data_IF_637814734798
#
_entry.id   IF_637814734798
#
_cell.length_a   1.000
_cell.length_b   1.000
_cell.length_c   1.000
_cell.angle_alpha   90.00
_cell.angle_beta   90.00
_cell.angle_gamma   90.00
#
_symmetry.space_group_name_H-M   'P 1'
#
loop_
_entity.id
_entity.type
_entity.pdbx_description
1 polymer ?
#
# COMPACT_ATOMS: atom_id res chain seq x y z
N UNK A 1 -5.44 4.54 18.16
CA UNK A 1 -4.88 4.37 19.27
C UNK A 1 -3.76 5.79 19.82
N UNK A 2 -4.03 6.25 21.19
CA UNK A 2 -3.43 7.41 21.63
C UNK A 2 -1.55 7.30 21.92
N UNK A 3 -0.66 7.31 21.56
CA UNK A 3 0.45 7.26 21.51
C UNK A 3 0.78 8.30 23.33
N UNK A 4 0.45 7.30 24.48
CA UNK A 4 1.20 8.08 25.41
C UNK A 4 3.07 8.21 25.52
N UNK A 5 2.72 9.74 25.46
CA UNK A 5 4.13 10.44 25.76
C UNK A 5 5.10 11.01 27.14
N UNK A 6 4.06 10.57 27.93
CA UNK A 6 4.58 10.56 29.56
C UNK A 6 4.59 9.56 30.13
N UNK A 7 5.32 8.14 29.59
CA UNK A 7 5.67 7.08 30.62
C UNK A 7 7.13 7.36 31.50
N UNK A 8 6.61 6.89 32.78
CA UNK A 8 7.59 6.80 33.53
C UNK A 8 8.82 6.09 33.22
N UNK A 9 9.46 6.35 32.33
CA UNK A 9 10.50 5.46 31.68
C UNK A 9 11.67 6.32 32.02
N UNK A 10 12.81 5.87 32.33
CA UNK A 10 14.68 6.44 32.38
C UNK A 10 15.01 5.70 31.25
N UNK A 11 15.51 6.44 30.05
CA UNK A 11 16.22 6.15 29.30
C UNK A 11 17.88 5.76 29.93
N UNK A 12 18.13 5.04 29.71
CA UNK A 12 19.32 4.10 29.84
C UNK A 12 20.31 4.31 28.75
N UNK A 13 20.80 4.90 28.10
CA UNK A 13 21.12 4.46 26.48
C UNK A 13 22.39 3.08 26.69
N UNK A 14 23.33 3.25 27.65
CA UNK A 14 24.16 2.21 27.96
C UNK A 14 23.80 0.79 28.13
N UNK A 15 22.41 0.64 28.57
CA UNK A 15 21.32 -0.61 28.87
C UNK A 15 20.87 -0.80 27.32
N UNK A 16 21.05 -0.20 25.92
CA UNK A 16 20.57 -0.29 24.85
C UNK A 16 21.86 -1.18 23.97
N UNK A 17 22.39 -1.98 24.08
CA UNK A 17 23.50 -2.60 23.74
C UNK A 17 22.63 -4.21 23.16
N UNK A 18 22.74 -4.22 21.83
CA UNK A 18 22.30 -5.32 22.13
C UNK A 18 23.31 -6.36 22.10
N UNK A 19 22.39 -7.49 22.83
CA UNK A 19 22.66 -8.80 22.98
C UNK A 19 22.57 -10.02 22.09
N UNK A 20 23.08 -11.37 21.87
CA UNK A 20 23.33 -12.44 21.29
C UNK A 20 21.60 -12.91 21.88
N UNK A 21 20.65 -13.39 20.83
CA UNK A 21 19.53 -13.55 20.87
C UNK A 21 19.93 -15.01 21.61
N UNK A 22 18.49 -15.27 22.57
CA UNK A 22 18.46 -16.53 22.83
C UNK A 22 17.46 -17.38 22.04
N UNK A 23 18.02 -17.73 21.31
CA UNK A 23 16.97 -18.78 20.01
C UNK A 23 15.85 -19.54 20.64
N UNK A 24 16.34 -20.30 21.96
CA UNK A 24 15.72 -21.40 22.49
C UNK A 24 13.73 -20.47 22.94
N UNK A 25 14.44 -19.14 23.48
CA UNK A 25 13.52 -18.34 23.81
C UNK A 25 12.89 -17.78 22.85
N UNK A 26 13.18 -17.63 21.74
CA UNK A 26 12.45 -16.72 20.46
C UNK A 26 11.64 -17.65 19.82
N UNK A 27 12.30 -18.90 20.03
CA UNK A 27 11.38 -20.14 19.20
C UNK A 27 10.56 -20.59 20.16
N UNK A 28 9.99 -20.59 21.53
CA UNK A 28 9.05 -20.58 22.04
C UNK A 28 8.00 -19.63 22.05
N UNK A 29 8.39 -17.99 21.89
CA UNK A 29 7.41 -17.03 22.09
C UNK A 29 7.12 -17.53 21.00
N UNK A 30 7.30 -17.52 19.24
CA UNK A 30 6.92 -17.35 17.99
C UNK A 30 6.31 -18.72 17.80
N UNK A 31 6.34 -19.47 18.16
CA UNK A 31 5.51 -20.90 18.26
C UNK A 31 4.20 -20.87 19.15
N UNK A 32 4.65 -19.94 19.87
CA UNK A 32 3.40 -19.86 20.88
C UNK A 32 2.36 -18.40 20.25
N UNK A 33 2.86 -17.90 19.81
CA UNK A 33 2.51 -16.49 19.09
C UNK A 33 1.91 -17.10 17.19
N UNK A 34 2.27 -18.03 17.08
CA UNK A 34 1.92 -18.64 15.88
C UNK A 34 2.46 -18.10 14.33
N UNK A 35 3.76 -17.31 14.72
CA UNK A 35 4.62 -16.42 13.94
C UNK A 35 5.84 -17.20 13.43
N UNK A 36 5.34 -18.45 13.04
CA UNK A 36 6.16 -19.17 11.83
C UNK A 36 7.18 -18.99 10.73
N UNK A 37 6.79 -17.78 10.12
CA UNK A 37 7.83 -17.34 9.41
C UNK A 37 8.88 -16.10 10.28
N UNK A 38 8.52 -15.70 11.08
CA UNK A 38 9.84 -15.17 12.11
C UNK A 38 10.51 -16.12 12.21
N UNK A 39 10.31 -17.09 12.97
CA UNK A 39 11.03 -18.31 13.05
C UNK A 39 12.54 -18.67 12.17
N UNK A 40 11.95 -18.92 10.54
CA UNK A 40 12.60 -18.77 9.24
C UNK A 40 13.56 -18.13 9.18
N UNK A 41 12.90 -16.69 9.57
CA UNK A 41 13.77 -15.41 8.76
C UNK A 41 14.83 -15.11 10.08
N UNK A 42 14.34 -15.01 11.27
CA UNK A 42 15.55 -14.50 12.65
C UNK A 42 16.43 -15.77 12.50
N UNK A 43 16.17 -17.12 12.44
CA UNK A 43 16.78 -18.05 13.13
C UNK A 43 17.54 -18.57 12.27
N UNK A 44 17.61 -18.96 11.06
CA UNK A 44 17.84 -19.31 10.21
C UNK A 44 18.98 -18.48 9.22
N UNK A 45 19.24 -16.78 9.34
CA UNK A 45 19.69 -16.30 9.34
C UNK A 45 21.55 -16.17 9.51
N UNK A 46 21.57 -17.02 10.24
CA UNK A 46 22.93 -17.10 11.02
C UNK A 46 23.77 -18.48 10.42
N UNK A 47 22.87 -19.46 9.63
CA UNK A 47 23.26 -20.76 9.11
C UNK A 47 24.15 -20.41 7.94
N UNK A 48 23.95 -19.33 7.20
CA UNK A 48 24.66 -18.75 6.29
C UNK A 48 26.13 -17.92 6.00
N UNK A 49 26.52 -17.79 6.98
CA UNK A 49 27.21 -16.79 7.53
C UNK A 49 28.62 -16.89 8.24
N UNK A 50 29.06 -18.66 8.13
CA UNK A 50 30.64 -18.40 8.37
C UNK A 50 31.41 -19.78 7.48
N UNK A 51 31.59 -19.30 6.29
CA UNK A 51 33.20 -20.17 5.91
C UNK A 51 33.86 -19.53 5.28
N UNK A 52 34.68 -18.75 6.24
CA UNK A 52 36.26 -18.03 7.02
C UNK A 52 37.39 -19.27 6.60
N UNK A 53 37.78 -19.47 5.07
CA UNK A 53 38.84 -20.18 5.10
C UNK A 53 40.04 -18.87 5.12
N UNK A 54 40.89 -19.10 6.36
CA UNK A 54 42.33 -18.12 6.19
C UNK A 54 43.14 -18.48 4.91
N UNK A 55 43.30 -17.56 3.89
CA UNK A 55 44.39 -17.09 3.65
C UNK A 55 45.28 -16.12 3.16
N UNK A 56 46.21 -16.22 3.97
CA UNK A 56 47.69 -14.76 3.77
C UNK A 56 47.68 -13.89 2.63
N UNK A 57 48.09 -12.76 2.61
CA UNK A 57 48.25 -11.87 1.47
C UNK A 57 48.19 -10.42 1.84
N UNK A 58 49.56 -9.77 2.73
CA UNK A 58 49.34 -8.93 2.74
C UNK A 58 49.33 -7.47 1.18
N UNK A 59 48.75 -6.51 1.35
CA UNK A 59 49.41 -4.94 1.65
C UNK A 59 48.69 -3.73 1.74
N UNK A 60 49.12 -2.98 2.54
CA UNK A 60 49.47 -1.65 3.11
C UNK A 60 49.21 -0.76 1.97
N UNK A 61 47.97 0.12 2.06
CA UNK A 61 47.73 2.07 1.88
C UNK A 61 46.86 2.16 2.52
N UNK A 62 47.72 3.45 2.90
CA UNK A 62 47.27 4.44 4.22
C UNK A 62 46.48 5.72 3.57
N UNK A 63 45.02 6.03 3.94
CA UNK A 63 44.44 6.89 3.75
C UNK A 63 43.10 7.14 5.10
N UNK A 64 43.68 8.10 5.46
CA UNK A 64 42.73 8.86 6.69
C UNK A 64 41.84 9.44 6.14
N UNK A 65 40.20 9.12 6.44
CA UNK A 65 39.02 9.79 6.66
C UNK A 65 37.92 9.39 7.48
N UNK A 66 37.76 10.25 8.33
CA UNK A 66 36.97 9.73 9.84
C UNK A 66 35.72 9.26 8.95
N UNK A 67 34.85 8.15 9.89
CA UNK A 67 34.00 7.59 9.44
C UNK A 67 32.60 8.49 9.46
N UNK A 68 31.44 8.65 8.21
CA UNK A 68 30.84 9.50 8.16
C UNK A 68 29.47 8.45 9.15
N UNK A 69 28.71 8.89 9.46
CA UNK A 69 27.55 8.50 9.92
C UNK A 69 26.69 7.22 8.88
N UNK A 70 26.44 5.82 9.10
CA UNK A 70 25.57 5.06 8.13
C UNK A 70 24.13 5.91 8.33
N UNK A 71 23.71 5.96 7.10
CA UNK A 71 22.63 5.86 7.26
C UNK A 71 21.28 5.00 7.45
N UNK A 72 20.63 5.28 8.64
CA UNK A 72 19.84 4.26 9.33
C UNK A 72 19.17 3.31 8.47
N UNK A 73 18.83 3.96 6.85
CA UNK A 73 17.60 3.68 6.15
C UNK A 73 18.68 3.76 4.71
N UNK A 74 18.59 2.38 3.86
CA UNK A 74 19.27 2.26 2.54
C UNK A 74 18.59 3.34 1.66
N UNK A 75 18.78 4.81 1.35
CA UNK A 75 18.33 4.82 0.22
C UNK A 75 18.91 3.92 -0.92
N UNK A 76 18.08 3.47 -1.62
CA UNK A 76 17.69 3.65 -2.95
C UNK A 76 16.14 3.41 -3.50
N UNK A 77 16.53 4.29 -4.65
CA UNK A 77 15.03 4.96 -5.21
C UNK A 77 14.36 3.84 -5.82
N UNK A 78 12.43 4.03 -5.62
CA UNK A 78 12.19 3.44 -6.19
C UNK A 78 10.57 3.68 -4.89
N UNK A 79 9.80 4.52 -5.30
CA UNK A 79 8.45 4.42 -4.10
C UNK A 79 7.84 3.44 -4.17
N UNK A 80 8.37 2.59 -2.52
CA UNK A 80 8.16 1.72 -2.03
C UNK A 80 6.56 2.18 -1.16
N UNK A 81 5.40 1.97 -1.34
CA UNK A 81 4.53 1.99 -0.57
C UNK A 81 5.18 -0.21 -0.42
N UNK A 82 5.91 0.00 0.09
CA UNK A 82 6.98 -0.86 0.56
C UNK A 82 6.26 -2.19 1.30
N UNK A 83 5.63 -2.90 0.03
CA UNK A 83 5.00 -4.05 0.81
C UNK A 83 5.95 -4.54 1.91
N UNK A 84 5.39 -4.28 3.07
CA UNK A 84 6.24 -4.98 4.17
C UNK A 84 6.62 -6.63 4.45
N UNK A 85 5.65 -7.19 3.21
CA UNK A 85 5.77 -8.51 2.75
C UNK A 85 6.28 -8.58 1.74
N UNK A 86 6.45 -7.88 0.67
CA UNK A 86 6.77 -8.36 -0.84
C UNK A 86 7.63 -9.05 -1.07
N UNK A 87 8.75 -10.11 0.14
CA UNK A 87 9.47 -10.70 -0.06
C UNK A 87 9.08 -11.96 0.38
N UNK A 88 7.53 -12.26 0.74
CA UNK A 88 7.03 -13.52 1.11
C UNK A 88 6.14 -14.32 -0.03
N UNK A 89 7.55 -15.11 0.16
CA UNK A 89 7.20 -15.94 -1.14
C UNK A 89 6.53 -17.12 -0.22
N UNK A 90 5.38 -17.57 0.04
CA UNK A 90 4.83 -18.86 0.59
C UNK A 90 5.46 -20.09 -0.55
N UNK A 91 5.72 -21.16 0.11
CA UNK A 91 6.03 -22.18 -0.82
C UNK A 91 5.22 -22.31 -1.63
N UNK A 92 5.70 -22.27 -3.36
CA UNK A 92 4.65 -22.14 -4.64
C UNK A 92 3.53 -23.50 -4.25
N UNK A 93 1.97 -23.15 -4.19
CA UNK A 93 1.31 -24.24 -4.33
C UNK A 93 1.65 -24.55 -5.45
N UNK A 94 2.49 -25.74 -5.97
CA UNK A 94 2.30 -26.46 -7.13
C UNK A 94 1.63 -26.23 -8.29
N UNK A 95 2.06 -25.80 -9.65
CA UNK A 95 1.66 -25.11 -10.71
C UNK A 95 0.20 -25.16 -10.30
N UNK A 96 -0.46 -23.89 -9.92
CA UNK A 96 -2.12 -23.43 -10.23
C UNK A 96 -2.37 -23.44 -11.46
N UNK A 97 -3.34 -24.94 -11.89
CA UNK A 97 -3.91 -24.59 -13.22
C UNK A 97 -4.21 -23.54 -13.22
N UNK A 98 -4.21 -23.01 -14.67
CA UNK A 98 -4.57 -21.81 -15.02
C UNK A 98 -6.30 -21.78 -14.96
N UNK A 99 -6.98 -21.18 -13.82
CA UNK A 99 -7.79 -20.69 -13.43
C UNK A 99 -8.54 -19.81 -14.57
N UNK A 100 -9.97 -20.19 -15.18
CA UNK A 100 -10.31 -19.36 -15.92
C UNK A 100 -10.66 -18.09 -15.47
N UNK A 101 -9.65 -17.41 -14.48
CA UNK A 101 -10.28 -16.41 -14.27
C UNK A 101 -11.05 -15.17 -14.65
N UNK A 102 -11.67 -13.99 -14.35
CA UNK A 102 -12.38 -13.44 -15.39
C UNK A 102 -11.69 -12.30 -15.84
N UNK A 103 -11.78 -11.74 -16.97
CA UNK A 103 -10.96 -10.37 -17.44
C UNK A 103 -11.90 -9.43 -17.84
N UNK A 104 -10.93 -8.34 -18.17
CA UNK A 104 -12.15 -6.87 -18.54
C UNK A 104 -12.59 -7.01 -19.97
N UNK A 105 -12.67 -7.85 -20.65
CA UNK A 105 -12.79 -8.91 -22.25
C UNK A 105 -13.86 -9.30 -21.80
N UNK A 106 -13.93 -10.58 -20.94
CA UNK A 106 -14.73 -11.40 -20.33
C UNK A 106 -16.15 -10.66 -19.96
N UNK A 107 -16.21 -9.28 -18.96
CA UNK A 107 -16.96 -9.04 -18.69
C UNK A 107 -17.85 -7.78 -19.51
N UNK A 108 -19.15 -7.77 -18.90
CA UNK A 108 -19.94 -6.99 -19.52
C UNK A 108 -20.15 -5.86 -18.68
N UNK A 109 -19.45 -4.45 -18.98
CA UNK A 109 -19.18 -3.40 -18.24
C UNK A 109 -19.79 -2.02 -18.88
N UNK A 110 -20.02 -0.82 -17.53
CA UNK A 110 -20.29 0.50 -17.84
C UNK A 110 -19.54 1.20 -17.44
N UNK A 111 -18.39 1.69 -17.72
CA UNK A 111 -17.11 2.53 -17.51
C UNK A 111 -17.79 3.82 -18.53
N UNK A 112 -17.68 4.90 -17.29
CA UNK A 112 -17.78 6.14 -18.03
C UNK A 112 -17.12 7.42 -17.84
N UNK A 113 -16.92 8.36 -19.04
CA UNK A 113 -15.47 8.95 -18.85
C UNK A 113 -16.60 10.38 -18.08
N UNK A 114 -15.92 10.72 -16.90
CA UNK A 114 -16.74 11.82 -16.30
C UNK A 114 -16.38 13.64 -16.36
N UNK A 115 -15.73 14.06 -17.66
CA UNK A 115 -15.41 14.84 -18.61
C UNK A 115 -15.78 16.29 -18.30
N UNK A 116 -17.24 16.36 -18.77
CA UNK A 116 -17.96 17.58 -18.32
C UNK A 116 -18.67 18.21 -17.06
N UNK A 117 -18.87 19.18 -17.04
CA UNK A 117 -19.65 20.16 -15.69
C UNK A 117 -20.94 19.59 -15.23
N UNK A 118 -21.76 19.12 -16.69
CA UNK A 118 -23.25 18.68 -16.45
C UNK A 118 -23.08 16.78 -16.26
N UNK A 119 -22.03 16.38 -16.70
CA UNK A 119 -21.91 15.08 -16.35
C UNK A 119 -21.01 14.71 -15.18
N UNK A 120 -20.43 15.82 -14.16
CA UNK A 120 -19.85 15.97 -13.07
C UNK A 120 -21.08 15.90 -12.11
N UNK A 121 -22.12 16.98 -12.18
CA UNK A 121 -23.02 17.79 -11.83
C UNK A 121 -24.22 16.30 -11.64
N UNK A 122 -24.68 16.08 -12.51
CA UNK A 122 -25.21 14.11 -12.71
C UNK A 122 -24.73 13.35 -11.99
N UNK A 123 -23.06 12.72 -12.13
CA UNK A 123 -22.86 11.77 -11.02
C UNK A 123 -22.78 12.17 -9.72
N UNK A 124 -22.54 13.33 -9.60
CA UNK A 124 -22.56 13.83 -7.97
C UNK A 124 -23.91 13.74 -7.27
N UNK A 125 -25.02 13.58 -7.90
CA UNK A 125 -26.18 13.46 -7.73
C UNK A 125 -26.90 12.32 -7.41
N UNK A 126 -26.23 11.12 -8.35
CA UNK A 126 -25.97 9.39 -8.14
C UNK A 126 -25.40 9.07 -6.72
N UNK A 127 -24.08 9.58 -6.88
CA UNK A 127 -23.45 8.96 -5.72
C UNK A 127 -23.85 9.73 -4.44
N UNK A 128 -24.72 10.90 -4.02
CA UNK A 128 -25.28 11.11 -2.86
C UNK A 128 -26.10 10.34 -2.32
N UNK A 129 -27.04 9.49 -3.62
CA UNK A 129 -28.42 8.83 -3.27
C UNK A 129 -27.86 7.37 -2.69
N UNK A 130 -26.23 6.93 -3.11
CA UNK A 130 -26.00 5.65 -2.71
C UNK A 130 -25.33 4.99 -1.54
N UNK A 131 -25.63 4.36 -0.77
CA UNK A 131 -25.25 4.22 0.99
C UNK A 131 -23.80 3.33 0.92
N UNK A 132 -23.23 2.80 -0.51
CA UNK A 132 -22.23 2.46 -0.33
C UNK A 132 -21.63 2.85 -1.85
N UNK A 133 -20.66 3.68 -1.55
CA UNK A 133 -19.17 4.29 -2.36
C UNK A 133 -17.83 3.66 -2.35
N UNK A 134 -17.70 2.88 -3.66
CA UNK A 134 -16.51 2.89 -3.51
C UNK A 134 -15.30 3.87 -4.21
N UNK A 135 -14.52 4.37 -4.26
CA UNK A 135 -13.52 5.78 -4.07
C UNK A 135 -12.53 5.13 -4.35
N UNK A 136 -11.24 5.78 -5.31
CA UNK A 136 -10.03 5.72 -5.18
C UNK A 136 -9.68 6.67 -6.19
N UNK A 137 -8.20 6.95 -5.91
CA UNK A 137 -7.35 8.28 -6.45
C UNK A 137 -6.55 7.85 -7.69
N UNK A 138 -6.45 8.20 -8.51
CA UNK A 138 -5.30 8.44 -9.16
C UNK A 138 -4.16 9.46 -9.18
N UNK A 139 -2.94 9.10 -8.92
CA UNK A 139 -1.79 10.38 -8.95
C UNK A 139 -0.66 10.52 -9.18
N UNK A 140 0.52 11.46 -9.28
CA UNK A 140 1.64 11.24 -9.81
C UNK A 140 2.56 10.53 -9.45
N UNK A 141 2.35 9.88 -7.96
CA UNK A 141 3.15 9.47 -7.46
C UNK A 141 2.79 8.58 -5.83
N UNK A 142 3.54 8.19 -5.16
CA UNK A 142 2.96 6.89 -4.29
C UNK A 142 3.17 7.62 -2.68
N UNK A 143 3.75 8.86 -2.38
CA UNK A 143 3.80 9.54 -1.35
C UNK A 143 2.49 10.59 -1.30
N UNK A 144 1.31 10.70 -0.31
CA UNK A 144 -0.01 10.89 -0.52
C UNK A 144 0.51 12.60 -0.28
N UNK A 145 1.52 13.16 0.54
CA UNK A 145 1.52 14.38 0.91
C UNK A 145 2.33 15.44 -0.74
N UNK A 146 2.71 14.41 -1.26
CA UNK A 146 3.66 15.44 -2.51
C UNK A 146 3.30 14.60 -3.80
N UNK A 147 2.21 13.97 -3.92
CA UNK A 147 1.36 13.58 -5.22
C UNK A 147 0.10 14.41 -5.61
N UNK A 148 0.30 14.78 -6.45
CA UNK A 148 -1.04 15.58 -7.21
C UNK A 148 -2.10 14.43 -8.13
N UNK A 149 -3.36 14.97 -7.76
CA UNK A 149 -4.30 14.31 -8.08
C UNK A 149 -4.47 14.17 -9.94
N UNK A 150 -4.12 12.87 -10.28
CA UNK A 150 -4.92 12.72 -12.11
C UNK A 150 -6.28 12.73 -11.78
N UNK A 151 -6.84 12.26 -11.17
CA UNK A 151 -8.30 11.86 -11.54
C UNK A 151 -8.64 11.42 -10.02
N UNK A 152 -10.33 10.81 -10.39
CA UNK A 152 -10.86 9.98 -9.31
C UNK A 152 -11.90 9.18 -9.82
N UNK A 153 -11.90 8.20 -9.27
CA UNK A 153 -12.37 6.95 -9.61
C UNK A 153 -13.54 6.29 -8.55
N UNK A 154 -14.87 5.88 -9.00
CA UNK A 154 -16.00 6.20 -8.67
C UNK A 154 -16.92 4.44 -8.55
N UNK A 155 -17.30 4.00 -7.93
CA UNK A 155 -18.31 2.82 -8.20
C UNK A 155 -19.25 2.76 -7.36
N UNK A 156 -20.41 2.71 -7.53
CA UNK A 156 -21.95 2.07 -6.67
C UNK A 156 -22.30 1.14 -7.18
N UNK A 157 -22.11 0.24 -8.34
CA UNK A 157 -22.68 -1.00 -8.89
C UNK A 157 -21.55 -1.87 -9.12
N UNK A 158 -21.78 -3.12 -9.39
CA UNK A 158 -21.18 -4.22 -9.80
C UNK A 158 -20.32 -3.87 -11.42
N UNK A 159 -19.58 -3.87 -11.82
CA UNK A 159 -18.99 -3.38 -13.24
C UNK A 159 -19.36 -2.49 -13.97
N UNK A 160 -19.63 -1.17 -12.97
CA UNK A 160 -20.04 -0.31 -13.16
C UNK A 160 -19.35 0.84 -12.37
N UNK A 161 -18.24 1.73 -13.36
CA UNK A 161 -17.23 2.90 -12.92
C UNK A 161 -17.48 3.99 -13.24
N UNK A 162 -17.00 5.09 -12.65
CA UNK A 162 -17.01 6.75 -13.24
C UNK A 162 -15.45 7.27 -13.22
N UNK A 163 -14.88 7.71 -13.93
CA UNK A 163 -13.59 8.09 -13.94
C UNK A 163 -14.10 10.05 -14.09
N UNK A 164 -13.32 10.66 -13.15
CA UNK A 164 -13.61 11.92 -13.18
C UNK A 164 -11.68 12.66 -13.82
N UNK A 165 -11.24 13.23 -14.45
CA UNK A 165 -10.37 13.43 -14.76
C UNK A 165 -10.08 14.64 -14.02
N UNK A 166 -8.87 14.70 -13.65
CA UNK A 166 -8.56 16.38 -12.42
C UNK A 166 -7.20 16.81 -13.28
N UNK A 167 -7.36 17.69 -13.83
CA UNK A 167 -6.28 19.07 -14.60
C UNK A 167 -5.05 19.71 -13.69
N UNK A 168 -3.90 19.75 -14.01
CA UNK A 168 -2.56 19.54 -13.15
C UNK A 168 -2.60 21.06 -13.20
N UNK A 169 -3.83 22.10 -13.40
CA UNK A 169 -3.90 23.27 -12.98
C UNK A 169 -4.64 23.43 -11.82
N UNK A 170 -3.67 23.78 -10.57
CA UNK A 170 -4.13 23.45 -9.28
C UNK A 170 -5.75 24.69 -9.01
N UNK A 171 -5.94 25.44 -9.44
CA UNK A 171 -7.08 26.44 -9.23
C UNK A 171 -7.89 25.46 -9.95
N UNK A 172 -8.31 24.87 -11.04
CA UNK A 172 -9.02 23.95 -11.94
C UNK A 172 -9.43 22.97 -10.93
N UNK A 173 -8.46 22.24 -10.18
CA UNK A 173 -8.06 21.18 -9.87
C UNK A 173 -9.34 20.73 -8.35
N UNK A 174 -8.70 22.10 -7.53
CA UNK A 174 -9.53 22.76 -6.70
C UNK A 174 -11.19 22.63 -7.18
N UNK A 175 -11.45 23.43 -8.11
CA UNK A 175 -13.09 23.74 -8.09
C UNK A 175 -13.88 22.06 -7.98
N UNK A 176 -12.82 21.19 -9.50
CA UNK A 176 -13.39 19.49 -9.58
C UNK A 176 -13.78 18.98 -7.90
N UNK A 177 -12.53 18.96 -7.25
CA UNK A 177 -12.56 18.52 -6.18
C UNK A 177 -13.50 19.37 -5.38
N UNK A 178 -13.82 20.47 -5.24
CA UNK A 178 -14.89 20.92 -4.30
C UNK A 178 -16.35 20.57 -4.93
N UNK A 179 -16.84 20.40 -5.98
CA UNK A 179 -17.53 19.67 -6.99
C UNK A 179 -18.42 18.57 -5.78
N UNK A 180 -17.34 17.95 -6.04
CA UNK A 180 -17.94 16.24 -5.37
C UNK A 180 -17.61 16.51 -3.82
N UNK A 181 -17.04 17.55 -2.88
CA UNK A 181 -17.18 17.14 -1.52
C UNK A 181 -18.55 16.73 -0.91
N UNK A 182 -19.58 17.31 -1.04
CA UNK A 182 -20.87 16.75 -0.50
C UNK A 182 -20.73 15.72 -0.62
N UNK A 183 -20.44 14.36 -1.79
CA UNK A 183 -20.14 13.33 -1.76
C UNK A 183 -19.49 12.64 -0.71
N UNK A 184 -18.05 13.29 -1.13
CA UNK A 184 -16.72 12.76 0.28
C UNK A 184 -17.55 12.88 1.74
N UNK A 185 -18.49 14.01 1.93
CA UNK A 185 -18.66 14.30 2.86
C UNK A 185 -19.94 13.81 3.52
N UNK A 186 -20.23 13.07 2.75
CA UNK A 186 -21.81 12.35 2.92
C UNK A 186 -21.89 11.45 4.03
N UNK A 187 -21.76 11.20 5.41
CA UNK A 187 -22.52 10.67 6.39
C UNK A 187 -22.66 9.11 6.49
N UNK A 188 -24.09 9.46 6.07
CA UNK A 188 -24.86 8.55 5.37
C UNK A 188 -24.31 7.22 4.44
N UNK A 189 -23.32 7.32 3.67
CA UNK A 189 -22.92 6.88 2.80
C UNK A 189 -21.43 6.11 3.16
N UNK A 190 -21.32 4.60 3.17
CA UNK A 190 -20.10 3.92 3.32
C UNK A 190 -19.38 4.05 2.59
N UNK A 191 -17.97 4.50 2.84
CA UNK A 191 -16.85 4.70 1.28
C UNK A 191 -15.93 3.64 1.80
N UNK A 192 -15.87 2.54 0.57
CA UNK A 192 -15.31 1.49 0.34
C UNK A 192 -13.88 2.14 -0.31
N UNK A 193 -12.48 1.76 0.29
CA UNK A 193 -11.70 1.90 -0.94
C UNK A 193 -10.42 0.82 -0.47
N UNK A 194 -9.39 0.23 -1.60
CA UNK A 194 -8.20 -0.11 -1.06
C UNK A 194 -7.10 0.70 -0.61
N UNK A 195 -6.59 0.51 0.90
CA UNK A 195 -5.70 1.47 1.64
C UNK A 195 -6.36 3.29 1.04
N UNK A 196 -7.73 3.07 1.98
CA UNK A 196 -8.64 4.41 1.13
C UNK A 196 -8.07 5.45 2.15
N UNK A 197 -6.97 5.40 3.28
CA UNK A 197 -6.11 6.08 4.26
C UNK A 197 -5.32 7.44 2.67
N UNK A 198 -4.91 6.18 1.71
CA UNK A 198 -3.78 6.94 0.90
C UNK A 198 -4.93 7.86 0.27
N UNK A 199 -5.95 8.05 -0.81
CA UNK A 199 -7.05 8.76 -0.59
C UNK A 199 -7.44 9.84 0.17
N UNK A 200 -7.44 9.92 1.51
CA UNK A 200 -8.40 10.50 1.91
C UNK A 200 -7.14 11.44 2.64
N UNK A 201 -5.79 10.93 2.32
CA UNK A 201 -4.72 12.42 2.51
C UNK A 201 -4.39 13.31 1.57
N UNK A 202 -4.29 12.37 0.20
CA UNK A 202 -4.48 13.31 -0.80
C UNK A 202 -5.60 14.00 -1.28
N UNK A 203 -6.78 13.87 -0.70
CA UNK A 203 -8.29 14.84 -0.43
C UNK A 203 -8.39 15.61 -0.20
N UNK A 204 -7.30 15.85 1.30
CA UNK A 204 -7.06 16.59 2.37
C UNK A 204 -6.18 18.31 1.71
N UNK A 205 -5.59 17.74 1.01
CA UNK A 205 -4.44 18.32 0.38
C UNK A 205 -5.12 19.11 -0.43
N UNK A 206 -6.53 18.64 -1.53
CA UNK A 206 -7.47 19.76 -1.91
C UNK A 206 -8.59 20.14 -1.24
N UNK A 207 -8.09 20.26 0.06
CA UNK A 207 -9.38 20.59 1.29
C UNK A 207 -10.33 20.29 1.40
N UNK A 208 -10.41 18.76 0.79
CA UNK A 208 -11.83 17.59 0.75
C UNK A 208 -11.77 16.62 1.91
N UNK A 209 -12.68 16.72 2.71
CA UNK A 209 -12.60 15.81 4.13
C UNK A 209 -13.21 14.63 3.30
N UNK A 210 -13.09 13.29 3.52
CA UNK A 210 -13.53 12.07 3.63
C UNK A 210 -14.48 11.28 5.00
N UNK A 211 -15.46 11.73 5.24
CA UNK A 211 -16.50 11.80 6.56
C UNK A 211 -17.48 10.45 6.50
N UNK A 212 -18.25 9.93 7.31
CA UNK A 212 -18.92 8.83 7.66
C UNK A 212 -18.26 7.94 7.62
N UNK A 213 -18.80 6.24 7.71
CA UNK A 213 -18.14 4.93 7.93
C UNK A 213 -17.47 4.71 6.27
N UNK A 214 -16.17 4.11 7.18
CA UNK A 214 -15.33 3.98 6.02
C UNK A 214 -14.93 2.04 5.98
N UNK A 215 -14.80 1.52 4.88
CA UNK A 215 -14.36 0.24 5.10
C UNK A 215 -12.52 0.19 4.53
N UNK A 216 -12.02 -0.52 4.51
CA UNK A 216 -10.74 -0.57 3.85
C UNK A 216 -10.28 -1.63 3.72
N UNK A 217 -10.13 -2.18 2.23
CA UNK A 217 -11.02 -3.90 1.62
C UNK A 217 -8.75 -4.37 2.20
N UNK A 218 -7.74 -3.40 1.83
CA UNK A 218 -6.61 -3.90 2.52
C UNK A 218 -6.40 -4.60 3.90
N UNK A 219 -6.77 -3.37 5.16
CA UNK A 219 -6.86 -3.58 6.40
C UNK A 219 -7.99 -4.79 6.88
N UNK A 220 -8.82 -5.06 5.84
CA UNK A 220 -10.09 -5.85 6.25
C UNK A 220 -8.83 -7.09 5.98
N UNK A 221 -8.61 -7.52 5.28
CA UNK A 221 -7.94 -8.85 4.53
C UNK A 221 -6.55 -9.22 5.74
N UNK A 222 -5.95 -8.16 6.18
CA UNK A 222 -4.95 -8.10 6.87
C UNK A 222 -5.34 -8.30 8.19
N UNK A 223 -6.45 -7.97 8.75
CA UNK A 223 -6.91 -8.37 10.14
C UNK A 223 -7.93 -9.72 9.95
N UNK A 224 -8.13 -10.28 8.75
CA UNK A 224 -8.71 -11.71 8.59
C UNK A 224 -7.75 -12.84 8.44
N UNK A 225 -6.26 -12.58 7.26
CA UNK A 225 -5.21 -12.96 6.79
C UNK A 225 -3.99 -12.57 6.76
N UNK A 226 -3.44 -12.55 8.16
CA UNK A 226 -2.40 -11.21 8.57
C UNK A 226 -1.02 -11.75 7.70
N UNK A 227 -0.74 -12.89 7.15
CA UNK A 227 0.25 -13.75 6.86
C UNK A 227 0.39 -13.45 5.20
N UNK A 228 -1.21 -13.22 4.59
CA UNK A 228 -1.51 -12.92 2.91
C UNK A 228 -0.95 -12.17 2.58
N UNK A 229 -0.69 -12.04 1.22
CA UNK A 229 -0.36 -10.65 0.65
C UNK A 229 -2.19 -9.72 0.75
N UNK A 230 -2.16 -8.48 0.59
CA UNK A 230 -3.04 -7.58 0.82
C UNK A 230 -2.96 -6.46 -0.40
N UNK A 231 -2.50 -6.85 -1.06
CA UNK A 231 -2.79 -6.29 -2.60
C UNK A 231 -3.91 -6.33 -3.33
N UNK A 232 -4.28 -5.20 -4.25
CA UNK A 232 -5.68 -5.35 -4.96
C UNK A 232 -5.62 -6.70 -5.69
N UNK A 233 -4.53 -6.51 -6.26
CA UNK A 233 -4.74 -7.65 -7.53
C UNK A 233 -4.80 -9.11 -7.09
N UNK A 234 -4.12 -9.38 -5.97
CA UNK A 234 -4.23 -10.76 -5.11
C UNK A 234 -5.62 -10.72 -5.05
N UNK A 235 -6.12 -9.63 -3.96
CA UNK A 235 -7.50 -9.90 -3.55
C UNK A 235 -8.46 -10.51 -4.53
N UNK A 236 -8.12 -9.41 -5.53
CA UNK A 236 -9.39 -9.20 -6.81
C UNK A 236 -9.25 -11.00 -7.61
N UNK A 237 -8.18 -11.66 -7.55
CA UNK A 237 -7.83 -13.27 -8.07
C UNK A 237 -8.79 -14.06 -7.05
N UNK A 238 -8.25 -13.95 -5.71
CA UNK A 238 -8.79 -15.30 -4.54
C UNK A 238 -10.15 -15.06 -4.31
N UNK A 239 -10.98 -13.69 -4.35
CA UNK A 239 -11.89 -13.49 -3.84
C UNK A 239 -12.98 -13.34 -4.98
N UNK A 240 -12.28 -12.48 -5.88
CA UNK A 240 -13.92 -12.51 -7.35
C UNK A 240 -13.03 -13.20 -8.36
N UNK A 241 -11.73 -14.01 -8.64
CA UNK A 241 -12.01 -14.85 -9.50
C UNK A 241 -11.60 -14.05 -10.39
N UNK A 242 -10.95 -12.80 -10.46
CA UNK A 242 -10.51 -11.58 -11.47
C UNK A 242 -9.47 -11.44 -11.59
N UNK A 243 -8.76 -11.01 -12.72
CA UNK A 243 -7.61 -10.74 -13.34
C UNK A 243 -7.45 -9.64 -13.60
N UNK A 244 -6.83 -7.98 -12.61
CA UNK A 244 -6.66 -6.90 -12.99
C UNK A 244 -5.80 -7.07 -13.89
N UNK A 245 -6.02 -5.51 -14.23
CA UNK A 245 -4.71 -5.30 -15.52
C UNK A 245 -3.43 -4.65 -14.65
N UNK A 246 -2.39 -5.20 -14.61
CA UNK A 246 -1.33 -4.78 -14.34
C UNK A 246 -1.07 -3.19 -14.56
N UNK A 247 -0.73 -1.99 -13.63
CA UNK A 247 -0.04 -1.02 -13.80
C UNK A 247 1.04 -0.92 -15.11
N UNK A 248 2.13 -1.98 -14.96
CA UNK A 248 2.92 -2.08 -16.34
C UNK A 248 2.60 -2.35 -17.58
N UNK A 249 1.26 -3.24 -17.51
CA UNK A 249 1.00 -2.79 -19.07
C UNK A 249 0.54 -1.48 -19.65
N UNK A 250 -0.22 -0.59 -18.85
CA UNK A 250 -0.92 0.73 -19.06
C UNK A 250 0.12 1.66 -19.06
N UNK A 251 1.64 1.78 -18.16
CA UNK A 251 2.82 3.08 -17.94
C UNK A 251 4.15 2.43 -18.83
N UNK A 252 4.04 0.74 -19.19
CA UNK A 252 5.28 0.09 -19.62
C UNK A 252 6.01 -0.47 -18.41
N UNK A 253 7.45 -0.89 -18.51
CA UNK A 253 8.25 -1.41 -17.56
C UNK A 253 8.89 0.09 -17.05
N UNK A 254 8.84 -0.21 -15.42
CA UNK A 254 9.49 0.54 -15.07
C UNK A 254 10.86 0.91 -15.61
N UNK A 255 11.31 2.10 -16.07
CA UNK A 255 12.93 2.00 -16.61
C UNK A 255 13.16 2.68 -17.80
N UNK A 256 12.45 3.06 -18.75
CA UNK A 256 12.51 3.20 -20.51
C UNK A 256 11.84 4.32 -20.36
N UNK A 257 12.01 5.49 -19.54
CA UNK A 257 11.59 6.79 -20.28
C UNK A 257 13.32 7.50 -20.22
#
# INVERSE_FOLDING_TARGET
ATIKIDVPIQLEMDALVREEADENSLRSIFEELEFRTLIDRVLKKDISGNGITSATGSKVATGKSAPSPLPLFPEEGGGMQGDLFANFTPDEPGEAKKSNLETLESLTYSYQLIDTEEKRREIIQKLLTSKILSLDTETTGTEPMDAELVGMSFSIAENEAFYVPVPSDQDEALKIVNEFRPVFENENSLKVGQNIKYDMIVLQNYGATVKGPLFDTMIAHYVLQPELRHGMDYLAEIYLHYQTIHIDELIGPKGKN
#
